data_IF_795143094940
#
_entry.id   IF_795143094940
#
_cell.length_a   1.000
_cell.length_b   1.000
_cell.length_c   1.000
_cell.angle_alpha   90.00
_cell.angle_beta   90.00
_cell.angle_gamma   90.00
#
_symmetry.space_group_name_H-M   'P 1'
#
loop_
_entity.id
_entity.type
_entity.pdbx_description
1 polymer ?
#
# COMPACT_ATOMS: atom_id res chain seq x y z
N UNK A 1 -12.94 -38.75 53.56
CA UNK A 1 -14.36 -37.97 53.54
C UNK A 1 -13.86 -36.48 54.16
N UNK A 2 -14.16 -35.37 52.70
CA UNK A 2 -14.14 -34.40 53.25
C UNK A 2 -15.06 -33.43 53.05
N UNK A 3 -15.37 -32.98 54.17
CA UNK A 3 -16.90 -31.96 54.16
C UNK A 3 -16.20 -30.90 53.02
N UNK A 4 -17.11 -30.47 52.33
CA UNK A 4 -17.37 -29.06 51.72
C UNK A 4 -18.51 -28.57 52.35
N UNK A 5 -17.91 -27.30 52.83
CA UNK A 5 -18.77 -26.14 53.46
C UNK A 5 -19.34 -25.79 52.22
N UNK A 6 -20.87 -25.48 52.09
CA UNK A 6 -21.18 -24.63 52.01
C UNK A 6 -21.23 -22.73 52.64
N UNK A 7 -20.94 -21.50 51.42
CA UNK A 7 -20.91 -20.85 52.03
C UNK A 7 -22.59 -20.41 51.92
N UNK A 8 -22.86 -19.28 53.31
CA UNK A 8 -24.11 -18.81 53.14
C UNK A 8 -24.73 -17.82 52.34
N UNK A 9 -25.64 -17.88 52.24
CA UNK A 9 -26.13 -16.93 51.13
C UNK A 9 -26.03 -15.48 51.56
N UNK A 10 -25.45 -15.06 52.22
CA UNK A 10 -24.93 -13.93 53.25
C UNK A 10 -23.60 -13.55 52.99
N UNK A 11 -22.67 -14.31 52.62
CA UNK A 11 -21.63 -14.01 52.29
C UNK A 11 -21.77 -14.12 50.79
N UNK A 12 -22.05 -14.79 49.95
CA UNK A 12 -22.19 -14.29 48.89
C UNK A 12 -23.11 -12.56 48.42
N UNK A 13 -23.84 -12.26 48.84
CA UNK A 13 -24.50 -11.15 48.80
C UNK A 13 -23.64 -9.55 49.44
N UNK A 14 -22.66 -10.12 50.09
CA UNK A 14 -21.26 -9.15 50.58
C UNK A 14 -20.47 -9.33 49.01
N UNK A 15 -19.98 -9.87 48.85
CA UNK A 15 -19.24 -9.72 47.91
C UNK A 15 -19.43 -9.11 46.48
N UNK A 16 -21.16 -9.30 46.29
CA UNK A 16 -21.24 -8.13 44.95
C UNK A 16 -21.98 -6.97 45.22
N UNK A 17 -21.29 -6.93 46.87
CA UNK A 17 -21.34 -4.89 47.34
C UNK A 17 -20.22 -4.59 47.03
N UNK A 18 -19.16 -5.12 46.25
CA UNK A 18 -17.70 -4.66 46.48
C UNK A 18 -17.25 -4.04 45.24
N UNK A 19 -17.83 -4.42 44.09
CA UNK A 19 -17.70 -4.11 42.84
C UNK A 19 -18.27 -2.96 42.10
N UNK A 20 -18.50 -1.53 42.83
CA UNK A 20 -18.47 -0.48 41.97
C UNK A 20 -17.75 0.76 41.70
N UNK A 21 -16.67 0.02 41.39
CA UNK A 21 -15.54 0.73 40.76
C UNK A 21 -15.86 1.30 39.54
N UNK A 22 -16.48 2.80 39.22
CA UNK A 22 -16.86 3.09 38.46
C UNK A 22 -15.90 3.18 37.16
N UNK A 23 -16.67 2.68 36.31
CA UNK A 23 -15.98 2.66 34.68
C UNK A 23 -16.00 3.99 34.34
N UNK A 24 -14.52 4.66 34.80
CA UNK A 24 -13.66 5.48 34.05
C UNK A 24 -14.46 5.37 32.47
N UNK A 25 -14.64 6.18 31.63
CA UNK A 25 -14.77 6.59 30.52
C UNK A 25 -14.11 6.72 29.80
N UNK A 26 -12.71 5.97 29.80
CA UNK A 26 -11.50 5.53 28.72
C UNK A 26 -11.72 6.41 27.58
N UNK A 27 -11.41 7.64 27.26
CA UNK A 27 -11.54 8.30 25.91
C UNK A 27 -10.08 7.38 24.64
N UNK A 28 -10.75 6.48 24.05
CA UNK A 28 -10.44 5.80 22.61
C UNK A 28 -9.40 6.31 22.49
N UNK A 29 -7.86 5.98 23.13
CA UNK A 29 -6.59 6.46 22.94
C UNK A 29 -6.72 6.55 21.39
N UNK A 30 -6.38 7.73 20.48
CA UNK A 30 -6.17 7.75 19.26
C UNK A 30 -4.68 7.01 18.56
N UNK A 31 -5.57 5.62 17.74
CA UNK A 31 -4.59 5.06 17.49
C UNK A 31 -3.81 5.20 16.69
N UNK A 32 -2.88 4.83 16.62
CA UNK A 32 -1.13 5.12 16.38
C UNK A 32 -1.42 5.59 14.78
N UNK A 33 -1.20 6.48 14.34
CA UNK A 33 -0.96 6.78 12.72
C UNK A 33 -0.19 5.73 12.39
N UNK A 34 -0.29 4.33 11.39
CA UNK A 34 0.44 3.50 11.48
C UNK A 34 1.38 4.40 10.49
N UNK A 35 2.80 4.26 10.98
CA UNK A 35 4.30 4.92 11.00
C UNK A 35 4.50 5.35 9.23
N UNK A 36 4.30 6.20 9.39
CA UNK A 36 4.08 6.68 7.69
C UNK A 36 3.33 6.25 6.95
N UNK A 37 1.84 6.43 6.78
CA UNK A 37 1.12 6.10 5.60
C UNK A 37 1.74 7.16 4.26
N UNK A 38 2.08 6.44 3.55
CA UNK A 38 2.38 7.09 2.17
C UNK A 38 1.07 7.86 1.50
N UNK A 39 0.97 8.99 1.56
CA UNK A 39 -0.54 9.60 0.57
C UNK A 39 0.20 9.40 -0.68
N UNK A 40 -0.84 8.88 -1.84
CA UNK A 40 -0.16 8.73 -2.84
C UNK A 40 -0.92 9.99 -3.94
N UNK A 41 -1.55 10.67 -3.36
CA UNK A 41 -2.44 11.99 -3.55
C UNK A 41 -3.18 11.30 -4.53
N UNK A 42 -3.77 12.03 -5.43
CA UNK A 42 -4.91 11.60 -6.66
C UNK A 42 -4.65 11.27 -7.53
N UNK A 43 -5.00 10.82 -8.12
CA UNK A 43 -4.96 10.01 -9.58
C UNK A 43 -5.13 10.84 -10.55
N UNK A 44 -3.95 11.46 -11.25
CA UNK A 44 -3.75 12.44 -12.26
C UNK A 44 -3.79 11.94 -13.57
N UNK A 45 -3.39 10.81 -13.96
CA UNK A 45 -3.46 10.14 -15.29
C UNK A 45 -4.57 10.62 -16.27
N UNK A 46 -4.83 10.83 -17.10
CA UNK A 46 -5.69 10.47 -18.34
C UNK A 46 -5.84 9.43 -19.44
N UNK A 47 -7.01 9.07 -18.85
CA UNK A 47 -7.25 7.64 -19.95
C UNK A 47 -7.39 7.89 -21.30
N UNK A 48 -7.88 9.55 -21.36
CA UNK A 48 -9.03 9.76 -22.66
C UNK A 48 -10.19 9.44 -22.51
N UNK A 49 -10.87 8.57 -21.67
CA UNK A 49 -12.08 8.76 -21.21
C UNK A 49 -12.57 9.10 -20.32
N UNK A 50 -13.68 9.94 -20.24
CA UNK A 50 -14.67 10.76 -19.56
C UNK A 50 -14.34 9.79 -18.21
N UNK A 51 -14.40 10.57 -17.09
CA UNK A 51 -13.90 10.18 -15.72
C UNK A 51 -13.58 9.33 -15.46
N UNK A 52 -12.59 8.37 -16.15
CA UNK A 52 -11.48 7.04 -15.86
C UNK A 52 -10.14 7.91 -15.99
N UNK A 53 -9.68 7.93 -15.04
CA UNK A 53 -7.81 8.34 -14.51
C UNK A 53 -7.20 7.07 -14.06
N UNK A 54 -6.00 6.94 -14.32
CA UNK A 54 -5.44 5.56 -13.91
C UNK A 54 -3.56 6.11 -13.69
N UNK A 55 -3.16 5.45 -12.63
CA UNK A 55 -1.62 5.44 -12.71
C UNK A 55 -1.49 4.28 -11.85
N UNK A 56 0.15 4.85 -11.62
CA UNK A 56 1.35 3.17 -10.95
C UNK A 56 1.50 3.92 -9.83
N UNK A 57 1.03 4.96 -9.22
CA UNK A 57 2.09 5.70 -7.83
C UNK A 57 1.42 4.12 -6.74
N UNK A 58 2.48 3.65 -6.64
CA UNK A 58 2.21 3.27 -5.15
C UNK A 58 1.28 1.76 -5.52
N UNK A 59 1.69 1.04 -6.83
CA UNK A 59 0.64 0.05 -7.36
C UNK A 59 0.32 0.39 -7.88
N UNK A 60 -0.95 -0.50 -9.01
CA UNK A 60 -1.80 -0.23 -9.42
C UNK A 60 -3.57 0.88 -9.29
N UNK A 61 -3.13 1.80 -9.93
CA UNK A 61 -4.82 2.58 -9.58
C UNK A 61 -5.94 3.04 -10.61
N UNK A 62 -7.18 3.07 -10.44
CA UNK A 62 -7.83 3.20 -11.28
C UNK A 62 -8.41 4.09 -10.88
N UNK A 63 -9.56 4.99 -10.92
CA UNK A 63 -10.92 5.71 -10.69
C UNK A 63 -11.65 5.85 -11.64
N UNK A 64 -13.20 4.94 -11.68
CA UNK A 64 -13.79 4.82 -12.42
C UNK A 64 -15.22 5.64 -11.91
N UNK A 65 -16.03 6.18 -12.87
CA UNK A 65 -17.23 7.11 -12.26
C UNK A 65 -18.04 5.98 -12.13
N UNK A 66 -19.21 6.56 -11.84
CA UNK A 66 -20.78 5.77 -10.87
C UNK A 66 -20.85 4.83 -12.77
N UNK A 67 -21.29 3.82 -12.47
CA UNK A 67 -21.78 2.97 -13.50
C UNK A 67 -21.72 1.44 -13.27
N UNK A 68 -21.60 0.77 -14.69
CA UNK A 68 -21.45 -0.64 -14.59
C UNK A 68 -19.50 -1.08 -15.07
N UNK A 69 -18.43 -0.84 -13.98
CA UNK A 69 -17.39 -1.12 -14.63
C UNK A 69 -16.78 -2.22 -14.06
N UNK A 70 -16.17 -2.82 -14.63
CA UNK A 70 -15.02 -3.76 -14.00
C UNK A 70 -13.77 -3.45 -14.26
N UNK A 71 -12.97 -3.49 -13.18
CA UNK A 71 -11.54 -3.65 -12.96
C UNK A 71 -11.03 -4.94 -12.95
N UNK A 72 -9.67 -4.61 -13.87
CA UNK A 72 -8.52 -5.75 -13.33
C UNK A 72 -6.90 -5.48 -13.85
N UNK A 73 -6.23 -5.65 -12.95
CA UNK A 73 -4.72 -5.51 -12.93
C UNK A 73 -3.98 -6.86 -12.99
N UNK A 74 -3.48 -7.13 -14.18
CA UNK A 74 -2.91 -8.54 -14.88
C UNK A 74 -1.07 -8.02 -14.64
N UNK A 75 -0.50 -9.11 -14.00
CA UNK A 75 1.20 -8.86 -14.12
C UNK A 75 1.49 -9.66 -15.27
N UNK A 76 1.85 -9.28 -16.55
CA UNK A 76 2.11 -9.42 -17.83
C UNK A 76 3.00 -10.27 -17.76
N UNK A 77 3.89 -10.37 -17.03
CA UNK A 77 5.30 -10.95 -16.88
C UNK A 77 4.43 -12.61 -16.45
N UNK A 78 4.38 -13.16 -15.61
CA UNK A 78 3.70 -13.82 -14.93
C UNK A 78 1.89 -14.13 -15.41
N UNK A 79 1.60 -13.76 -16.64
CA UNK A 79 -0.20 -14.12 -16.98
C UNK A 79 -1.23 -13.88 -15.52
N UNK A 80 -0.60 -13.87 -14.56
CA UNK A 80 -1.51 -13.53 -13.48
C UNK A 80 -2.23 -12.35 -12.90
N UNK A 81 -3.60 -12.73 -12.83
CA UNK A 81 -5.33 -11.60 -12.74
C UNK A 81 -4.39 -11.34 -11.02
N UNK A 82 -3.67 -10.00 -10.98
CA UNK A 82 -3.89 -9.65 -9.31
C UNK A 82 -4.68 -9.34 -8.40
N UNK A 83 -5.73 -8.77 -9.45
CA UNK A 83 -7.20 -8.08 -8.77
C UNK A 83 -8.29 -7.83 -10.38
N UNK A 84 -9.18 -8.53 -10.02
CA UNK A 84 -10.85 -8.79 -10.80
C UNK A 84 -11.87 -8.43 -9.63
N UNK A 85 -12.47 -7.36 -9.86
CA UNK A 85 -13.84 -6.93 -9.40
C UNK A 85 -14.30 -5.56 -9.99
N UNK A 86 -15.87 -5.98 -9.61
CA UNK A 86 -16.51 -4.68 -9.96
C UNK A 86 -16.55 -3.75 -9.57
N UNK A 87 -16.27 -2.34 -9.91
CA UNK A 87 -16.72 -1.10 -9.53
C UNK A 87 -17.62 0.03 -10.40
N UNK A 88 -17.85 0.75 -9.38
CA UNK A 88 -18.77 1.91 -9.52
C UNK A 88 -18.29 3.39 -8.86
N UNK A 89 -17.75 4.40 -9.48
CA UNK A 89 -17.92 5.50 -8.82
C UNK A 89 -16.75 5.32 -7.66
N UNK A 90 -16.10 4.70 -7.50
CA UNK A 90 -14.72 4.17 -6.31
C UNK A 90 -13.09 4.53 -7.31
N UNK A 91 -12.04 4.52 -6.10
CA UNK A 91 -10.87 4.43 -6.67
C UNK A 91 -10.57 2.67 -6.68
N UNK A 92 -10.07 2.28 -7.62
CA UNK A 92 -9.67 0.78 -7.09
C UNK A 92 -7.90 0.84 -7.15
N UNK A 93 -7.67 -0.01 -6.57
CA UNK A 93 -6.12 -0.06 -6.65
C UNK A 93 -5.83 -1.08 -6.07
N UNK A 94 -4.59 -1.97 -6.46
CA UNK A 94 -4.04 -3.12 -6.71
C UNK A 94 -3.76 -3.05 -4.88
N UNK A 95 -4.01 -4.83 -4.61
CA UNK A 95 -3.85 -5.50 -3.40
C UNK A 95 -2.64 -5.27 -2.74
N UNK A 96 -1.96 -5.59 -3.26
CA UNK A 96 0.03 -5.17 -2.93
C UNK A 96 0.58 -4.27 -3.55
N UNK A 97 0.96 -3.29 -2.94
CA UNK A 97 1.89 -1.95 -3.22
C UNK A 97 3.22 -2.42 -3.90
N UNK A 98 3.27 -3.61 -4.23
CA UNK A 98 4.95 -3.90 -5.38
C UNK A 98 4.37 -3.50 -7.43
N UNK A 99 5.71 -3.53 -7.41
CA UNK A 99 5.70 -2.95 -8.96
C UNK A 99 6.24 -4.53 -9.57
N UNK A 100 4.97 -4.77 -10.69
CA UNK A 100 5.02 -6.32 -11.32
C UNK A 100 5.00 -5.40 -12.63
N UNK A 101 4.66 -6.14 -14.00
CA UNK A 101 4.69 -5.44 -15.21
C UNK A 101 3.04 -5.52 -15.55
N UNK A 102 2.84 -4.33 -14.29
CA UNK A 102 0.94 -4.06 -14.39
C UNK A 102 0.57 -3.79 -16.38
N UNK A 103 -0.32 -4.48 -16.30
CA UNK A 103 -1.13 -4.52 -17.37
C UNK A 103 -3.15 -4.22 -16.47
N UNK A 104 -3.26 -2.87 -16.93
CA UNK A 104 -4.82 -2.50 -16.35
C UNK A 104 -5.66 -2.45 -17.51
N UNK A 105 -6.86 -3.09 -17.44
CA UNK A 105 -8.12 -3.53 -18.12
C UNK A 105 -9.20 -2.38 -17.55
N UNK A 106 -9.98 -2.18 -18.11
CA UNK A 106 -11.16 -1.68 -17.43
C UNK A 106 -12.19 -2.03 -18.62
N UNK A 107 -13.40 -2.66 -17.98
CA UNK A 107 -14.44 -3.43 -19.04
C UNK A 107 -15.82 -2.28 -18.87
N UNK A 108 -16.85 -1.62 -19.23
CA UNK A 108 -17.95 -1.22 -19.08
C UNK A 108 -18.87 -2.25 -19.54
N UNK A 109 -19.66 -2.93 -18.97
CA UNK A 109 -20.96 -3.67 -19.33
C UNK A 109 -20.38 -5.18 -20.25
N UNK A 110 -19.04 -5.48 -19.35
CA UNK A 110 -18.27 -6.74 -20.44
C UNK A 110 -17.38 -6.36 -21.46
N UNK A 111 -17.93 -5.24 -22.28
CA UNK A 111 -16.91 -4.79 -23.23
C UNK A 111 -15.71 -3.63 -22.60
N UNK A 112 -14.59 -4.13 -23.18
CA UNK A 112 -13.08 -3.85 -22.91
C UNK A 112 -13.29 -2.57 -23.16
N UNK A 113 -13.19 -0.82 -22.65
CA UNK A 113 -12.97 0.03 -23.04
C UNK A 113 -11.63 0.54 -23.18
N UNK A 114 -10.92 -0.26 -21.97
CA UNK A 114 -9.13 0.50 -21.94
C UNK A 114 -8.48 -0.35 -21.74
N UNK A 115 -7.75 -0.74 -22.40
CA UNK A 115 -6.51 -1.53 -22.15
C UNK A 115 -5.08 -0.61 -21.82
N UNK A 116 -4.20 -0.65 -21.13
CA UNK A 116 -3.13 0.09 -20.92
C UNK A 116 -1.99 -0.59 -20.10
N UNK A 117 -0.66 -0.82 -20.74
CA UNK A 117 0.55 -1.65 -20.18
C UNK A 117 0.93 -0.47 -19.31
N UNK A 118 2.14 -1.02 -18.31
CA UNK A 118 3.24 0.30 -17.54
C UNK A 118 3.88 -0.10 -18.30
N UNK A 119 4.99 1.09 -19.41
CA UNK A 119 5.49 1.62 -19.69
C UNK A 119 7.03 2.82 -18.89
N UNK A 120 7.63 2.19 -18.61
CA UNK A 120 8.88 2.93 -17.71
C UNK A 120 9.73 3.60 -18.96
N UNK A 121 10.09 2.96 -19.76
CA UNK A 121 11.26 3.21 -20.90
C UNK A 121 11.17 4.58 -20.93
N UNK A 122 12.05 5.13 -20.18
CA UNK A 122 12.71 6.78 -20.37
C UNK A 122 11.97 7.39 -19.84
N UNK A 123 10.86 7.14 -19.14
CA UNK A 123 10.08 7.90 -17.92
C UNK A 123 11.21 8.20 -16.66
N UNK A 124 10.91 9.70 -16.24
CA UNK A 124 11.49 9.60 -14.82
C UNK A 124 10.61 9.12 -13.80
N UNK A 125 11.30 8.08 -12.99
CA UNK A 125 10.99 7.92 -11.63
C UNK A 125 11.36 8.41 -10.69
N UNK A 126 10.69 8.81 -9.38
CA UNK A 126 11.26 9.21 -8.45
C UNK A 126 11.02 7.83 -7.32
N UNK A 127 11.99 7.39 -6.69
CA UNK A 127 11.83 6.18 -5.56
C UNK A 127 12.41 6.84 -4.69
N UNK A 128 11.26 7.25 -3.69
CA UNK A 128 11.41 7.27 -2.18
C UNK A 128 11.38 6.55 -1.18
N UNK A 129 12.55 6.21 -0.06
CA UNK A 129 12.67 5.52 0.96
C UNK A 129 12.33 6.65 2.03
N UNK A 130 10.87 6.80 2.70
CA UNK A 130 10.33 7.56 3.13
C UNK A 130 10.52 7.46 4.87
N UNK A 131 11.38 6.04 5.37
CA UNK A 131 11.60 6.16 6.92
C UNK A 131 13.18 5.17 5.91
N UNK A 132 13.87 4.81 7.69
CA UNK A 132 14.85 4.03 6.99
C UNK A 132 16.53 5.42 7.84
N UNK A 133 16.83 4.26 8.35
CA UNK A 133 18.75 4.54 8.64
C UNK A 133 19.14 4.42 7.44
N UNK A 134 20.86 4.57 7.65
CA UNK A 134 21.47 4.52 6.76
C UNK A 134 21.62 2.83 6.13
N UNK A 135 21.44 1.90 7.06
CA UNK A 135 21.34 0.76 6.82
C UNK A 135 20.16 0.14 6.19
N UNK A 136 19.14 0.53 6.31
CA UNK A 136 17.60 0.43 5.75
C UNK A 136 18.35 1.03 4.19
N UNK A 137 18.63 1.90 3.78
CA UNK A 137 19.45 2.96 2.79
C UNK A 137 20.26 1.56 1.45
N UNK A 138 20.71 1.15 2.58
CA UNK A 138 21.83 0.89 1.67
C UNK A 138 21.38 -0.88 1.47
N UNK A 139 20.24 -1.44 2.45
CA UNK A 139 19.39 -2.76 2.02
C UNK A 139 18.54 -2.66 0.60
N UNK A 140 18.04 -1.19 0.14
CA UNK A 140 17.08 -1.10 -0.51
C UNK A 140 17.84 -0.77 -2.07
N UNK A 141 18.75 0.04 -1.39
CA UNK A 141 19.57 0.58 -2.74
C UNK A 141 19.53 -0.85 -4.06
N UNK A 142 19.90 -1.57 -4.10
CA UNK A 142 20.10 -3.03 -5.44
C UNK A 142 19.27 -2.95 -5.82
N UNK A 143 17.77 -3.27 -5.12
CA UNK A 143 16.21 -3.18 -5.69
C UNK A 143 16.26 -1.85 -6.45
N UNK A 144 16.56 -0.81 -6.16
CA UNK A 144 16.34 0.32 -6.98
C UNK A 144 16.99 -0.03 -8.39
N UNK A 145 18.09 -0.13 -8.06
CA UNK A 145 18.75 -0.27 -9.36
C UNK A 145 18.70 -1.27 -10.07
N UNK A 146 18.07 -2.45 -9.52
CA UNK A 146 17.58 -3.16 -10.66
C UNK A 146 15.89 -3.24 -10.92
N UNK A 147 15.29 -2.21 -10.80
CA UNK A 147 14.60 -1.57 -10.87
C UNK A 147 14.77 -1.07 -11.71
N UNK A 148 15.70 0.19 -11.65
CA UNK A 148 16.25 0.92 -13.07
C UNK A 148 16.56 0.35 -14.50
N UNK A 149 17.47 -0.77 -14.06
CA UNK A 149 17.95 -1.80 -15.20
C UNK A 149 16.78 -2.37 -15.73
N UNK A 150 15.68 -3.03 -15.16
CA UNK A 150 14.54 -3.91 -15.72
C UNK A 150 13.59 -3.09 -16.19
N UNK A 151 13.17 -1.78 -16.16
CA UNK A 151 12.26 -1.11 -16.57
C UNK A 151 12.91 0.03 -17.71
N UNK A 152 14.42 0.01 -17.84
CA UNK A 152 15.09 1.29 -18.58
C UNK A 152 14.38 2.42 -18.07
N UNK A 153 14.14 2.47 -17.53
CA UNK A 153 13.54 4.28 -16.26
C UNK A 153 14.48 5.04 -16.16
N UNK A 154 14.41 6.64 -16.06
CA UNK A 154 15.56 7.09 -15.44
C UNK A 154 15.25 7.61 -14.30
N UNK A 155 15.62 6.82 -12.95
CA UNK A 155 15.11 6.47 -11.69
C UNK A 155 16.03 8.27 -10.76
N UNK A 156 15.32 8.44 -9.92
CA UNK A 156 15.97 9.38 -8.89
C UNK A 156 15.63 9.16 -8.21
N UNK A 157 16.47 8.81 -6.74
CA UNK A 157 16.68 8.56 -6.04
C UNK A 157 17.27 9.89 -4.86
N UNK A 158 16.64 10.55 -3.93
CA UNK A 158 17.04 11.41 -3.02
C UNK A 158 18.34 11.10 -2.41
N UNK A 159 18.65 9.88 -2.14
CA UNK A 159 19.68 9.55 -2.19
C UNK A 159 21.30 9.06 -3.14
N UNK A 160 20.87 9.27 -3.76
CA UNK A 160 21.89 9.67 -5.01
C UNK A 160 23.18 9.89 -5.32
N UNK A 161 23.00 11.08 -4.50
CA UNK A 161 24.18 12.45 -4.18
C UNK A 161 25.10 11.83 -3.24
N UNK A 162 24.46 10.99 -2.23
CA UNK A 162 25.28 10.22 -0.68
C UNK A 162 26.25 9.25 -1.45
N UNK A 163 25.52 8.54 -2.76
CA UNK A 163 26.47 7.64 -3.05
C UNK A 163 27.33 7.96 -4.05
N UNK A 164 26.74 8.79 -5.17
CA UNK A 164 28.38 9.47 -5.93
C UNK A 164 29.36 10.08 -5.29
N UNK A 165 28.89 10.39 -4.45
CA UNK A 165 29.91 11.21 -3.41
C UNK A 165 31.15 9.95 -3.02
N UNK A 166 30.24 8.88 -2.45
CA UNK A 166 31.14 7.30 -2.07
C UNK A 166 32.08 6.53 -3.21
N UNK A 167 31.61 6.79 -4.32
CA UNK A 167 32.16 6.07 -5.38
C UNK A 167 33.11 7.03 -5.89
N UNK A 168 33.28 8.01 -6.40
CA UNK A 168 34.03 8.81 -6.43
C UNK A 168 35.40 9.11 -5.10
N UNK A 169 35.68 8.41 -4.09
CA UNK A 169 36.74 8.34 -3.46
C UNK A 169 37.40 7.54 -4.44
N UNK A 170 39.21 8.09 -4.25
CA UNK A 170 40.21 7.16 -5.12
C UNK A 170 40.87 5.69 -3.87
N UNK A 171 40.54 4.71 -4.78
CA UNK A 171 40.87 3.63 -4.00
C UNK A 171 42.85 4.14 -3.63
N UNK A 172 42.60 4.15 -1.86
CA UNK A 172 44.18 4.19 -1.61
C UNK A 172 44.62 2.58 -1.78
N UNK A 173 45.56 2.75 -2.67
CA UNK A 173 46.62 1.93 -2.73
C UNK A 173 47.54 1.72 -1.66
#
# INVERSE_FOLDING_TARGET
MTEIKSASDEELAQLAKGSSGGLSKEQPQPVPKPYMAFDAGEVQQESGLPGIKFDFNYGARVTVPQGEYRVKFIDRKSCLTVYDAAASGVLVTSSKKYFVDFRIEVYEKDKLILAHDLDLKGKKVLIKCPTGILGDILAWFPYAEEFRKNTSASCTAPWRKIWQSCSNQPTRR
#
